data_IF_617566546717
#
_entry.id   IF_617566546717
#
_cell.length_a   1.000
_cell.length_b   1.000
_cell.length_c   1.000
_cell.angle_alpha   90.00
_cell.angle_beta   90.00
_cell.angle_gamma   90.00
#
_symmetry.space_group_name_H-M   'P 1'
#
loop_
_entity.id
_entity.type
_entity.pdbx_description
1 polymer ?
#
# COMPACT_ATOMS: atom_id res chain seq x y z
N UNK A 1 -4.44 15.29 -18.60
CA UNK A 1 -3.79 14.41 -19.20
C UNK A 1 -3.53 13.11 -18.32
N UNK A 2 -3.02 13.50 -17.08
CA UNK A 2 -3.22 12.80 -16.08
C UNK A 2 -4.41 11.79 -15.55
N UNK A 3 -5.64 12.14 -15.41
CA UNK A 3 -6.64 11.42 -15.13
C UNK A 3 -6.60 10.48 -16.86
N UNK A 4 -6.24 10.40 -17.73
CA UNK A 4 -6.69 9.62 -19.06
C UNK A 4 -5.47 8.74 -19.08
N UNK A 5 -4.22 9.20 -18.54
CA UNK A 5 -3.37 8.33 -18.80
C UNK A 5 -3.12 7.11 -17.49
N UNK A 6 -3.91 7.43 -16.04
CA UNK A 6 -3.84 6.73 -14.80
C UNK A 6 -5.66 5.83 -14.87
N UNK A 7 -6.71 6.37 -15.76
CA UNK A 7 -7.47 5.78 -16.21
C UNK A 7 -7.13 4.66 -17.15
N UNK A 8 -6.24 4.56 -18.48
CA UNK A 8 -5.95 3.66 -18.90
C UNK A 8 -4.97 2.53 -18.58
N UNK A 9 -4.04 2.71 -17.19
CA UNK A 9 -3.22 2.47 -16.32
C UNK A 9 -4.50 1.11 -16.20
N UNK A 10 -5.41 1.83 -15.29
CA UNK A 10 -6.31 0.60 -14.41
C UNK A 10 -7.38 -0.49 -15.71
N UNK A 11 -8.04 0.31 -16.55
CA UNK A 11 -8.67 -0.41 -17.86
C UNK A 11 -7.53 -1.19 -18.44
N UNK A 12 -6.10 -1.01 -18.68
CA UNK A 12 -5.23 -2.24 -19.11
C UNK A 12 -5.13 -3.26 -18.15
N UNK A 13 -5.15 -3.25 -16.94
CA UNK A 13 -5.22 -4.20 -15.99
C UNK A 13 -6.02 -4.73 -16.15
N UNK A 14 -7.03 -4.45 -16.29
CA UNK A 14 -8.61 -5.37 -16.40
C UNK A 14 -8.42 -6.59 -17.57
N UNK A 15 -7.78 -5.55 -18.43
CA UNK A 15 -8.40 -6.25 -20.34
C UNK A 15 -6.95 -7.34 -20.05
N UNK A 16 -5.76 -7.42 -18.69
CA UNK A 16 -4.50 -8.49 -19.08
C UNK A 16 -5.72 -8.93 -17.99
N UNK A 17 -6.47 -9.48 -17.84
CA UNK A 17 -7.55 -10.52 -16.71
C UNK A 17 -7.38 -10.32 -15.19
N UNK A 18 -6.78 -9.38 -14.96
CA UNK A 18 -6.71 -8.87 -13.30
C UNK A 18 -7.64 -8.65 -13.20
N UNK A 19 -8.34 -8.33 -11.71
CA UNK A 19 -9.45 -7.94 -11.28
C UNK A 19 -8.59 -6.99 -9.69
N UNK A 20 -9.21 -5.64 -10.55
CA UNK A 20 -7.92 -4.50 -9.36
C UNK A 20 -9.01 -4.65 -7.72
N UNK A 21 -8.10 -4.53 -7.54
CA UNK A 21 -8.76 -4.79 -5.61
C UNK A 21 -8.32 -3.64 -5.00
N UNK A 22 -8.12 -2.34 -4.97
CA UNK A 22 -7.07 -1.21 -4.52
C UNK A 22 -6.68 -0.29 -5.27
N UNK A 23 -6.73 0.69 -5.50
CA UNK A 23 -5.32 1.55 -6.70
C UNK A 23 -4.29 2.15 -5.06
N UNK A 24 -3.04 2.25 -5.77
CA UNK A 24 -1.81 3.00 -5.01
C UNK A 24 -1.59 3.79 -6.39
N UNK A 25 -0.47 4.51 -5.66
CA UNK A 25 0.81 5.09 -6.29
C UNK A 25 1.84 5.34 -6.11
N UNK A 26 2.39 4.97 -7.14
CA UNK A 26 3.97 4.93 -6.96
C UNK A 26 4.55 6.51 -6.52
N UNK A 27 5.35 6.14 -5.10
CA UNK A 27 6.36 7.13 -4.87
C UNK A 27 5.10 8.32 -4.23
N UNK A 28 3.99 7.70 -3.91
CA UNK A 28 2.93 8.80 -3.65
C UNK A 28 2.38 9.67 -4.53
N UNK A 29 2.65 9.84 -5.75
CA UNK A 29 2.89 10.32 -6.71
C UNK A 29 1.51 11.62 -6.76
N UNK A 30 0.20 10.42 -6.78
CA UNK A 30 -1.22 11.21 -6.62
C UNK A 30 -1.42 11.72 -6.15
N UNK A 31 -1.15 11.03 -4.81
CA UNK A 31 -1.16 11.40 -2.90
C UNK A 31 -0.88 13.09 -2.17
N UNK A 32 0.33 13.35 -2.88
CA UNK A 32 1.06 14.31 -2.67
C UNK A 32 0.80 15.77 -3.10
N UNK A 33 0.05 15.61 -3.76
CA UNK A 33 -0.17 17.07 -4.51
C UNK A 33 -1.63 17.17 -4.44
N UNK A 34 -2.33 18.34 -3.93
CA UNK A 34 -3.97 18.47 -3.91
C UNK A 34 -4.60 18.21 -5.49
N UNK A 35 -4.28 18.67 -6.02
CA UNK A 35 -4.58 18.35 -8.20
C UNK A 35 -4.84 17.25 -8.55
N UNK A 36 -3.95 16.62 -8.20
CA UNK A 36 -3.54 15.19 -8.67
C UNK A 36 -4.57 14.13 -7.52
N UNK A 37 -4.72 14.31 -6.50
CA UNK A 37 -5.24 13.94 -5.29
C UNK A 37 -6.53 13.50 -5.88
N UNK A 38 -7.41 15.12 -6.36
CA UNK A 38 -8.64 15.00 -6.74
C UNK A 38 -9.04 13.63 -7.85
N UNK A 39 -7.87 13.69 -8.89
CA UNK A 39 -8.09 12.72 -10.02
C UNK A 39 -7.83 11.21 -9.36
N UNK A 40 -7.31 11.03 -8.24
CA UNK A 40 -6.66 9.88 -7.30
C UNK A 40 -8.30 9.41 -6.61
N UNK A 41 -9.06 10.01 -6.20
CA UNK A 41 -10.15 10.04 -5.60
C UNK A 41 -11.35 9.73 -6.66
N UNK A 42 -11.51 10.67 -7.40
CA UNK A 42 -12.79 10.35 -8.83
C UNK A 42 -12.12 8.88 -9.57
N UNK A 43 -11.16 8.36 -9.63
CA UNK A 43 -10.91 7.16 -10.03
C UNK A 43 -11.26 6.03 -9.21
N UNK A 44 -11.17 6.05 -8.10
CA UNK A 44 -11.73 5.14 -6.94
C UNK A 44 -13.21 5.30 -6.47
N UNK A 45 -13.34 6.21 -6.76
CA UNK A 45 -15.32 6.26 -6.79
C UNK A 45 -16.03 5.57 -8.01
N UNK A 46 -15.37 6.51 -9.53
CA UNK A 46 -15.65 5.56 -10.57
C UNK A 46 -15.43 4.02 -10.51
N UNK A 47 -14.12 3.41 -9.97
CA UNK A 47 -14.38 2.00 -10.32
C UNK A 47 -14.78 1.13 -9.01
N UNK A 48 -14.88 2.14 -7.99
CA UNK A 48 -15.38 1.30 -6.83
C UNK A 48 -14.45 0.59 -6.59
N UNK A 49 -13.36 0.83 -5.61
CA UNK A 49 -12.00 0.30 -5.51
C UNK A 49 -11.55 1.33 -4.22
N UNK A 50 -11.41 1.02 -3.46
CA UNK A 50 -10.56 1.14 -1.90
C UNK A 50 -8.51 2.05 -2.31
N UNK A 51 -8.06 2.65 -2.00
CA UNK A 51 -7.45 3.23 -1.70
C UNK A 51 -5.88 3.06 -0.99
N UNK A 52 -4.90 2.90 -0.88
CA UNK A 52 -3.78 3.12 -0.24
C UNK A 52 -3.78 4.32 -0.49
N UNK A 53 -3.43 5.03 0.82
CA UNK A 53 -3.06 5.89 1.66
C UNK A 53 -1.24 6.33 2.03
N UNK A 54 -0.68 7.40 2.18
CA UNK A 54 0.24 7.27 2.53
C UNK A 54 0.54 7.35 4.05
N UNK A 55 1.30 7.24 4.82
CA UNK A 55 1.52 7.88 6.72
C UNK A 55 1.34 8.95 6.77
N UNK A 56 1.13 9.19 8.08
CA UNK A 56 0.34 10.17 8.82
C UNK A 56 1.92 11.30 8.42
N UNK A 57 3.25 11.08 8.43
CA UNK A 57 3.79 12.02 7.85
C UNK A 57 3.98 12.37 6.95
N UNK A 58 3.63 11.80 5.60
CA UNK A 58 3.76 12.31 4.46
C UNK A 58 2.55 12.79 4.23
N UNK A 59 0.92 12.64 5.12
CA UNK A 59 -0.13 13.36 4.68
C UNK A 59 0.33 14.71 5.72
N UNK A 60 1.22 15.01 6.55
CA UNK A 60 1.48 16.20 7.14
C UNK A 60 2.36 16.86 6.22
N UNK A 61 2.93 16.19 5.25
CA UNK A 61 3.77 17.12 4.74
C UNK A 61 3.04 17.49 3.76
N UNK A 62 2.20 16.25 2.58
CA UNK A 62 1.29 17.15 1.70
C UNK A 62 0.66 18.43 1.77
N UNK A 63 0.45 18.66 3.48
CA UNK A 63 -0.49 19.83 3.77
C UNK A 63 -1.76 19.91 3.57
N UNK A 64 -2.43 18.93 2.98
CA UNK A 64 -3.85 19.01 3.41
C UNK A 64 -4.53 17.98 3.23
N UNK A 65 -6.03 17.46 4.18
CA UNK A 65 -6.42 15.93 4.60
C UNK A 65 -6.76 14.97 3.71
N UNK A 66 -5.90 14.33 3.25
CA UNK A 66 -6.29 13.26 2.06
C UNK A 66 -7.02 12.25 3.09
N UNK A 67 -6.79 12.01 4.14
CA UNK A 67 -7.23 10.83 4.91
C UNK A 67 -8.72 11.32 4.91
N UNK A 68 -9.49 12.47 5.53
CA UNK A 68 -10.26 13.13 5.42
C UNK A 68 -11.43 13.37 4.21
N UNK A 69 -10.65 13.20 3.38
CA UNK A 69 -11.25 13.79 1.85
C UNK A 69 -11.56 12.37 1.14
N UNK A 70 -10.80 11.30 1.59
CA UNK A 70 -11.22 10.02 0.99
C UNK A 70 -12.39 9.41 2.01
N UNK A 71 -12.90 9.60 3.21
CA UNK A 71 -13.92 8.90 3.77
C UNK A 71 -14.83 9.83 3.97
N UNK A 72 -15.04 11.47 3.15
CA UNK A 72 -16.25 12.28 2.49
C UNK A 72 -16.68 11.19 1.57
N UNK A 73 -15.83 10.59 0.70
CA UNK A 73 -16.62 10.29 -0.09
C UNK A 73 -16.63 8.39 -0.22
N UNK A 74 -16.12 8.32 0.97
CA UNK A 74 -16.93 6.78 1.32
C UNK A 74 -16.18 5.67 0.78
N UNK A 75 -15.09 6.03 0.33
CA UNK A 75 -13.43 5.28 0.01
C UNK A 75 -12.76 4.69 1.20
N UNK A 76 -12.59 3.28 1.54
CA UNK A 76 -11.92 3.16 2.52
C UNK A 76 -10.63 3.28 2.01
N UNK A 77 -9.53 3.00 3.43
CA UNK A 77 -8.34 2.53 3.04
C UNK A 77 -7.81 2.17 4.40
N UNK A 78 -6.67 1.32 4.97
CA UNK A 78 -5.84 1.02 6.01
C UNK A 78 -6.13 2.58 7.23
N UNK A 79 -5.94 1.73 7.95
CA UNK A 79 -6.07 3.12 9.46
C UNK A 79 -4.81 3.40 9.35
N UNK A 80 -3.74 2.22 9.48
CA UNK A 80 -2.47 2.57 9.24
C UNK A 80 -1.10 2.34 7.75
N UNK A 81 -0.21 3.19 7.46
CA UNK A 81 0.80 2.27 6.78
C UNK A 81 1.70 2.42 7.40
N UNK A 82 2.50 1.56 7.00
CA UNK A 82 4.10 1.15 7.72
C UNK A 82 4.66 0.88 6.27
N UNK A 83 6.21 1.50 6.64
CA UNK A 83 7.62 0.69 6.16
C UNK A 83 8.44 0.61 6.83
N UNK A 84 9.46 -0.71 6.39
CA UNK A 84 10.32 -0.69 7.38
C UNK A 84 11.52 -0.20 7.19
N UNK A 85 12.30 0.83 8.04
CA UNK A 85 13.44 1.38 8.10
C UNK A 85 14.65 0.65 7.89
N UNK A 86 15.97 1.10 7.91
CA UNK A 86 17.08 0.33 8.10
C UNK A 86 17.49 -0.10 7.12
N UNK A 87 19.04 -1.47 7.20
CA UNK A 87 18.95 -2.32 6.35
C UNK A 87 18.69 -3.70 7.19
N UNK A 88 18.91 -3.69 8.62
CA UNK A 88 18.80 -4.80 9.34
C UNK A 88 16.86 -5.21 9.21
N UNK A 89 16.63 -5.96 7.95
CA UNK A 89 15.02 -6.21 7.94
C UNK A 89 14.24 -7.00 8.36
N UNK A 90 15.07 -8.00 9.14
CA UNK A 90 14.87 -9.21 9.98
C UNK A 90 14.59 -8.39 11.75
N UNK A 91 15.19 -7.47 11.69
CA UNK A 91 15.19 -6.44 13.12
C UNK A 91 13.65 -5.62 13.27
N UNK A 92 13.74 -4.63 12.19
CA UNK A 92 12.62 -4.09 11.98
C UNK A 92 11.51 -4.34 11.92
N UNK A 93 11.29 -5.60 10.80
CA UNK A 93 10.09 -6.73 11.02
C UNK A 93 10.13 -6.66 12.84
N UNK A 94 10.74 -7.77 13.26
CA UNK A 94 9.91 -8.03 14.67
C UNK A 94 9.71 -7.08 15.85
N UNK A 95 10.42 -5.51 15.53
CA UNK A 95 10.23 -4.82 15.99
C UNK A 95 8.83 -4.02 15.82
N UNK A 96 8.31 -3.74 14.32
CA UNK A 96 7.22 -3.46 13.58
C UNK A 96 6.25 -4.59 14.06
N UNK A 97 6.19 -5.52 14.28
CA UNK A 97 5.15 -6.97 14.55
C UNK A 97 4.70 -6.91 16.05
N UNK A 98 6.05 -6.31 17.09
CA UNK A 98 6.05 -5.85 18.32
C UNK A 98 4.78 -4.26 18.65
N UNK A 99 5.38 -3.45 17.94
CA UNK A 99 4.39 -2.20 17.94
C UNK A 99 3.38 -2.25 17.26
N UNK A 100 2.10 -3.40 16.60
CA UNK A 100 1.13 -3.62 16.16
C UNK A 100 0.28 -2.87 16.95
N UNK A 101 -0.88 -1.74 16.87
CA UNK A 101 -1.97 -1.30 17.26
C UNK A 101 -3.18 -2.67 16.59
N UNK A 102 -4.51 -2.48 17.60
CA UNK A 102 -5.51 -2.77 17.23
C UNK A 102 -6.00 -1.89 15.71
N UNK A 103 -6.58 -2.22 14.57
CA UNK A 103 -6.77 -1.91 13.55
C UNK A 103 -6.39 -2.50 12.37
N UNK A 104 -6.42 -2.04 11.23
CA UNK A 104 -5.86 -2.72 9.66
C UNK A 104 -4.76 -1.56 9.26
N UNK A 105 -3.82 -2.49 9.76
CA UNK A 105 -2.73 -1.80 9.13
C UNK A 105 -1.81 -2.22 7.86
N UNK A 106 -1.53 -1.89 6.98
CA UNK A 106 -1.10 -2.04 5.95
C UNK A 106 1.06 -1.77 5.78
N UNK A 107 1.50 -2.61 5.46
CA UNK A 107 2.65 -2.78 6.06
C UNK A 107 3.44 -2.89 4.14
N UNK A 108 4.24 -1.95 4.11
CA UNK A 108 4.57 -1.34 2.33
C UNK A 108 6.25 -1.96 2.76
N UNK A 109 6.47 -3.40 1.56
CA UNK A 109 7.47 -3.75 1.20
C UNK A 109 7.70 -3.57 -0.21
N UNK A 110 9.38 -4.00 -0.34
CA UNK A 110 9.81 -3.84 -1.53
C UNK A 110 10.58 -5.57 -1.94
N UNK A 111 10.49 -6.69 -2.19
CA UNK A 111 10.80 -7.54 -2.04
C UNK A 111 11.76 -7.68 -3.78
N UNK A 112 12.63 -8.07 -3.44
CA UNK A 112 13.10 -8.42 -4.62
C UNK A 112 14.72 -9.76 -4.29
N UNK A 113 14.54 -11.09 -5.67
CA UNK A 113 15.65 -11.98 -5.47
C UNK A 113 17.21 -11.03 -5.81
N UNK A 114 17.47 -11.38 -5.06
CA UNK A 114 19.10 -10.71 -5.44
C UNK A 114 19.79 -11.31 -6.67
N UNK A 115 19.57 -10.81 -7.86
CA UNK A 115 19.92 -10.71 -9.57
C UNK A 115 21.13 -9.94 -9.82
N UNK A 116 21.89 -9.87 -11.20
CA UNK A 116 22.66 -9.08 -10.92
C UNK A 116 22.07 -7.91 -11.93
N UNK A 117 20.90 -8.24 -12.69
CA UNK A 117 20.16 -7.00 -13.38
C UNK A 117 19.60 -6.57 -11.93
N UNK A 118 19.33 -6.66 -10.73
CA UNK A 118 18.67 -5.88 -9.67
C UNK A 118 19.63 -4.84 -9.13
N UNK A 119 20.98 -5.49 -9.00
CA UNK A 119 22.17 -4.45 -8.89
C UNK A 119 22.40 -3.21 -10.69
N UNK A 120 21.90 -3.83 -11.28
CA UNK A 120 22.43 -2.96 -11.98
C UNK A 120 21.32 -2.11 -12.39
N UNK A 121 20.27 -2.13 -12.05
CA UNK A 121 19.17 -1.12 -11.91
C UNK A 121 19.31 -0.38 -10.78
N UNK A 122 18.83 -1.16 -9.58
CA UNK A 122 19.39 -0.31 -8.38
C UNK A 122 20.36 0.36 -8.29
N UNK A 123 20.33 1.32 -6.90
CA UNK A 123 21.87 1.47 -6.29
C UNK A 123 22.07 0.82 -5.10
N UNK A 124 21.49 0.62 -4.08
CA UNK A 124 21.56 0.52 -2.45
C UNK A 124 19.99 -0.82 -3.07
N UNK A 125 20.53 -2.51 -2.88
CA UNK A 125 19.86 -3.58 -3.03
C UNK A 125 19.18 -4.26 -1.92
N UNK A 126 20.35 -3.53 -0.75
CA UNK A 126 20.09 -4.92 0.49
C UNK A 126 18.76 -4.70 1.01
N UNK A 127 17.99 -3.46 1.60
CA UNK A 127 16.84 -3.36 1.48
C UNK A 127 16.17 -4.38 1.11
N UNK A 128 15.52 -4.56 -0.39
CA UNK A 128 15.06 -5.09 -1.11
C UNK A 128 15.00 -6.26 -0.95
N UNK A 129 16.35 -7.12 -0.92
CA UNK A 129 16.91 -8.22 -0.56
C UNK A 129 16.12 -8.91 1.05
N UNK A 130 16.85 -8.10 1.74
CA UNK A 130 16.40 -8.29 2.77
C UNK A 130 14.92 -8.73 3.03
N UNK A 131 14.09 -7.54 2.68
CA UNK A 131 12.60 -7.65 2.93
C UNK A 131 12.06 -8.84 2.03
N UNK A 132 11.98 -9.21 0.91
CA UNK A 132 12.23 -10.93 0.59
C UNK A 132 12.54 -11.84 1.54
N UNK A 133 13.61 -12.25 1.88
CA UNK A 133 14.08 -12.59 2.88
C UNK A 133 13.48 -13.04 4.45
N UNK A 134 12.14 -11.75 4.76
CA UNK A 134 11.68 -11.61 5.45
C UNK A 134 10.37 -12.04 4.81
N UNK A 135 9.68 -12.17 4.20
CA UNK A 135 8.95 -12.29 3.52
C UNK A 135 8.52 -13.63 3.10
N UNK A 136 9.51 -14.41 2.81
CA UNK A 136 9.46 -15.79 2.40
C UNK A 136 9.71 -16.98 3.75
N UNK A 137 10.13 -16.29 4.92
CA UNK A 137 11.01 -17.21 6.26
C UNK A 137 9.18 -17.69 7.02
N UNK A 138 8.99 -18.76 7.07
CA UNK A 138 8.03 -19.63 7.90
C UNK A 138 7.83 -18.88 9.35
N UNK A 139 8.87 -18.65 9.84
CA UNK A 139 9.49 -17.96 11.13
C UNK A 139 8.58 -16.86 11.48
N UNK A 140 8.88 -15.85 10.39
CA UNK A 140 8.15 -14.52 10.95
C UNK A 140 6.60 -14.67 10.32
N UNK A 141 6.21 -15.68 9.88
CA UNK A 141 4.90 -16.11 9.52
C UNK A 141 4.03 -16.43 10.87
N UNK A 142 4.84 -17.21 11.70
CA UNK A 142 4.55 -17.57 13.05
C UNK A 142 4.43 -16.52 14.13
N UNK A 143 5.38 -15.60 13.74
CA UNK A 143 5.86 -14.38 14.91
C UNK A 143 4.97 -13.98 14.29
N UNK A 144 4.03 -13.34 13.31
CA UNK A 144 2.53 -12.52 13.13
C UNK A 144 1.23 -13.29 14.25
N UNK A 145 1.41 -14.71 13.67
CA UNK A 145 0.02 -15.24 14.16
C UNK A 145 0.37 -15.61 15.73
N UNK A 146 1.32 -15.37 16.33
CA UNK A 146 1.46 -15.54 17.74
C UNK A 146 1.03 -14.30 18.37
N UNK A 147 1.54 -13.24 17.84
CA UNK A 147 1.18 -11.68 17.73
C UNK A 147 -0.76 -11.79 17.73
N UNK A 148 -1.35 -12.42 17.34
CA UNK A 148 -2.31 -12.39 16.98
C UNK A 148 -2.98 -12.09 15.57
N UNK A 149 -2.31 -11.37 14.76
CA UNK A 149 -2.19 -10.53 13.65
C UNK A 149 -2.80 -11.33 12.38
N UNK A 150 -4.29 -11.04 11.96
CA UNK A 150 -4.53 -11.47 10.92
C UNK A 150 -4.57 -11.09 9.69
N UNK A 151 -3.78 -11.78 8.37
CA UNK A 151 -3.33 -11.23 7.58
C UNK A 151 -4.76 -11.45 6.64
N UNK A 152 -4.64 -10.27 6.09
CA UNK A 152 -5.79 -10.04 5.50
C UNK A 152 -5.51 -9.48 4.01
N UNK A 153 -6.32 -9.77 2.80
CA UNK A 153 -6.04 -8.86 1.57
C UNK A 153 -6.60 -7.79 1.26
N UNK A 154 -6.33 -7.36 0.38
CA UNK A 154 -7.26 -5.54 0.10
C UNK A 154 -8.63 -6.22 -0.64
N UNK A 155 -8.74 -7.64 -0.95
CA UNK A 155 -10.37 -8.22 -1.71
C UNK A 155 -11.52 -7.87 -0.44
N UNK A 156 -10.90 -8.15 1.23
CA UNK A 156 -11.81 -8.23 2.15
C UNK A 156 -12.39 -6.46 2.05
N UNK A 157 -11.57 -5.67 2.06
CA UNK A 157 -11.91 -4.07 2.17
C UNK A 157 -12.54 -3.72 0.74
N UNK A 158 -12.11 -4.21 -0.35
CA UNK A 158 -13.48 -3.84 -1.74
C UNK A 158 -13.92 -4.40 -1.11
N UNK A 159 -14.85 -5.68 -0.75
CA UNK A 159 -15.93 -6.38 -1.17
C UNK A 159 -16.77 -5.51 0.25
N UNK A 160 -15.94 -4.91 1.37
CA UNK A 160 -16.97 -4.31 2.22
C UNK A 160 -17.24 -2.65 2.06
N UNK A 161 -16.29 -2.12 1.06
CA UNK A 161 -16.72 -0.69 0.33
C UNK A 161 -17.98 -1.09 -0.25
N UNK A 162 -18.01 -1.61 -1.04
CA UNK A 162 -19.04 -2.26 -2.34
C UNK A 162 -20.22 -2.53 -1.51
N UNK A 163 -20.05 -2.99 -0.46
CA UNK A 163 -21.39 -3.77 0.54
C UNK A 163 -21.55 -2.37 0.71
N UNK A 164 -21.25 -1.00 1.17
CA UNK A 164 -21.76 -0.34 2.05
C UNK A 164 -22.40 1.07 1.21
N UNK A 165 -21.74 0.68 -0.12
CA UNK A 165 -22.52 1.81 -1.24
C UNK A 165 -23.48 0.95 -2.11
N UNK A 166 -24.16 -0.26 -1.67
CA UNK A 166 -24.93 -0.46 -2.59
C UNK A 166 -26.25 -0.23 -1.83
#
# INVERSE_FOLDING_TARGET
EVRRECRAQIERSVVWGFDPTHLDSHLSALVLRPELFDIYIDLACEFSLPIRLADQATEDNAGFPLRSLAEEEGILSPDRTASLQGNDRQASFTDFVASLEPGVTELSMQPAIDTPELHALLGDTQARIGDHAVLIDPANRQLLKDAGVQLISWVAIRNLQRSLGA
#
